data_IF_773174618697
#
_entry.id   IF_773174618697
#
_cell.length_a   1.000
_cell.length_b   1.000
_cell.length_c   1.000
_cell.angle_alpha   90.00
_cell.angle_beta   90.00
_cell.angle_gamma   90.00
#
_symmetry.space_group_name_H-M   'P 1'
#
loop_
_entity.id
_entity.type
_entity.pdbx_description
1 polymer ?
#
# COMPACT_ATOMS: atom_id res chain seq x y z
N UNK A 1 1.50 -30.34 18.78
CA UNK A 1 1.50 -29.34 19.88
C UNK A 1 0.34 -28.47 20.26
N UNK A 2 -0.05 -28.82 21.76
CA UNK A 2 -1.20 -27.53 21.49
C UNK A 2 -0.75 -26.52 21.44
N UNK A 3 -1.62 -25.36 21.11
CA UNK A 3 -1.66 -24.07 21.16
C UNK A 3 -1.42 -23.12 22.42
N UNK A 4 -0.01 -22.53 22.40
CA UNK A 4 0.49 -21.66 23.58
C UNK A 4 0.37 -20.33 23.81
N UNK A 5 0.19 -19.93 22.27
CA UNK A 5 0.60 -18.54 22.41
C UNK A 5 -0.29 -17.59 21.84
N UNK A 6 -1.72 -18.29 22.37
CA UNK A 6 -2.72 -17.38 22.83
C UNK A 6 -2.99 -16.68 24.04
N UNK A 7 -3.31 -14.80 24.20
CA UNK A 7 -3.53 -14.47 25.44
C UNK A 7 -4.49 -15.40 26.19
N UNK A 8 -5.50 -15.51 25.48
CA UNK A 8 -6.76 -16.02 25.97
C UNK A 8 -7.39 -17.34 25.83
N UNK A 9 -5.99 -18.08 26.11
CA UNK A 9 -6.30 -19.63 26.30
C UNK A 9 -7.39 -20.36 27.42
N UNK A 10 -7.07 -19.48 28.31
CA UNK A 10 -7.89 -20.47 29.45
C UNK A 10 -9.40 -19.56 29.22
N UNK A 11 -9.54 -18.66 29.01
CA UNK A 11 -11.01 -18.46 28.82
C UNK A 11 -11.66 -18.83 27.59
N UNK A 12 -10.81 -19.89 26.95
CA UNK A 12 -11.64 -20.44 26.03
C UNK A 12 -12.32 -19.52 24.84
N UNK A 13 -12.55 -18.60 24.68
CA UNK A 13 -13.37 -17.60 23.93
C UNK A 13 -13.11 -18.46 22.20
N UNK A 14 -13.85 -18.43 21.15
CA UNK A 14 -14.26 -18.61 20.00
C UNK A 14 -13.59 -17.56 19.48
N UNK A 15 -12.27 -16.75 19.18
CA UNK A 15 -11.68 -15.90 18.79
C UNK A 15 -10.68 -17.14 17.83
N UNK A 16 -10.16 -16.09 16.45
CA UNK A 16 -8.87 -16.38 15.23
C UNK A 16 -7.97 -17.15 16.04
N UNK A 17 -7.62 -18.56 16.40
CA UNK A 17 -6.79 -19.19 16.64
C UNK A 17 -6.97 -19.96 18.14
N UNK A 18 -7.61 -19.02 18.93
CA UNK A 18 -7.55 -19.84 20.63
C UNK A 18 -8.05 -20.59 21.11
N UNK A 19 -8.37 -21.75 20.29
CA UNK A 19 -9.10 -22.87 20.39
C UNK A 19 -8.09 -23.83 21.42
N UNK A 20 -8.31 -24.57 22.42
CA UNK A 20 -7.28 -25.13 23.50
C UNK A 20 -7.33 -26.96 22.72
N UNK A 21 -8.26 -27.35 21.99
CA UNK A 21 -8.36 -28.27 20.75
C UNK A 21 -7.64 -28.26 19.63
N UNK A 22 -6.76 -27.35 19.39
CA UNK A 22 -6.16 -26.73 18.31
C UNK A 22 -4.51 -27.88 18.66
N UNK A 23 -4.56 -29.06 17.70
CA UNK A 23 -3.19 -30.00 17.41
C UNK A 23 -1.82 -29.01 17.05
N UNK A 24 -2.04 -28.00 16.94
CA UNK A 24 -1.48 -27.06 16.13
C UNK A 24 -0.91 -25.79 16.78
N UNK A 25 0.18 -25.11 17.05
CA UNK A 25 0.49 -23.99 17.80
C UNK A 25 0.49 -22.87 16.57
N UNK A 26 -0.96 -22.12 16.58
CA UNK A 26 -0.78 -21.31 15.59
C UNK A 26 -0.62 -19.33 15.75
N UNK A 27 -0.03 -19.17 14.40
CA UNK A 27 0.08 -17.94 15.14
C UNK A 27 -1.14 -16.76 15.43
N UNK A 28 -1.16 -15.67 15.98
CA UNK A 28 -2.39 -15.18 16.15
C UNK A 28 -2.30 -14.04 14.44
N UNK A 29 -3.20 -13.73 13.92
CA UNK A 29 -3.35 -13.39 12.98
C UNK A 29 -2.75 -11.92 12.73
N UNK A 30 -2.08 -11.45 11.75
CA UNK A 30 -1.24 -10.22 12.01
C UNK A 30 -1.19 -9.07 10.48
N UNK A 31 -1.18 -7.99 10.78
CA UNK A 31 -1.44 -6.91 9.72
C UNK A 31 -0.22 -6.17 9.74
N UNK A 32 0.31 -6.43 8.59
CA UNK A 32 1.75 -5.71 8.86
C UNK A 32 1.29 -4.24 6.87
N UNK A 33 1.73 -3.64 7.26
CA UNK A 33 2.08 -2.76 6.05
C UNK A 33 3.16 -3.75 4.68
N UNK A 34 2.74 -3.29 3.74
CA UNK A 34 3.42 -4.40 2.67
C UNK A 34 4.09 -2.82 1.83
N UNK A 35 3.54 -2.24 1.44
CA UNK A 35 3.85 -1.03 0.48
C UNK A 35 3.44 0.32 -0.08
N UNK A 36 4.02 0.96 -0.41
CA UNK A 36 3.56 2.17 -1.32
C UNK A 36 2.75 2.04 -2.30
N UNK A 37 1.58 1.78 -3.27
CA UNK A 37 1.54 1.62 -4.05
C UNK A 37 1.26 3.18 -4.82
N UNK A 38 0.88 3.18 -6.51
CA UNK A 38 0.66 4.67 -6.79
C UNK A 38 -0.30 5.19 -6.92
N UNK A 39 -1.53 4.96 -6.05
CA UNK A 39 -2.94 5.34 -5.38
C UNK A 39 -3.28 4.96 -4.30
N UNK A 40 -2.33 3.72 -3.47
CA UNK A 40 -2.91 3.41 -2.35
C UNK A 40 -1.97 3.24 -1.25
N UNK A 41 -2.31 2.46 -0.30
CA UNK A 41 -1.19 1.82 1.11
C UNK A 41 -1.61 0.28 0.84
N UNK A 42 -0.87 -0.21 0.79
CA UNK A 42 -1.12 -1.71 0.52
C UNK A 42 -0.82 -2.33 1.97
N UNK A 43 -1.45 -2.84 2.46
CA UNK A 43 -1.82 -3.55 3.81
C UNK A 43 -2.13 -5.39 3.28
N UNK A 44 -0.90 -6.43 4.15
CA UNK A 44 -0.98 -7.62 4.25
C UNK A 44 -1.26 -7.97 5.40
N UNK A 45 -2.90 -8.73 5.11
CA UNK A 45 -3.71 -9.66 6.71
C UNK A 45 -3.10 -11.09 6.16
N UNK A 46 -2.39 -11.64 7.17
CA UNK A 46 -2.34 -13.02 7.38
C UNK A 46 -3.07 -13.73 8.53
N UNK A 47 -3.85 -14.59 8.47
CA UNK A 47 -4.89 -15.28 8.89
C UNK A 47 -4.56 -16.22 8.55
N UNK A 48 -5.16 -17.93 9.59
CA UNK A 48 -5.32 -18.93 9.33
C UNK A 48 -6.19 -19.26 9.63
N UNK A 49 -6.91 -20.36 8.99
CA UNK A 49 -8.25 -21.15 8.42
C UNK A 49 -7.84 -22.37 9.01
N UNK A 50 -9.05 -22.90 9.75
CA UNK A 50 -9.08 -24.42 10.19
C UNK A 50 -9.35 -25.20 8.72
N UNK A 51 -9.81 -25.04 8.28
CA UNK A 51 -9.77 -26.14 6.84
C UNK A 51 -10.26 -25.45 5.61
N UNK A 52 -9.39 -26.34 4.51
CA UNK A 52 -9.17 -25.31 3.06
C UNK A 52 -10.57 -24.86 2.68
N UNK A 53 -11.64 -25.39 2.62
CA UNK A 53 -12.86 -25.18 2.25
C UNK A 53 -13.30 -24.18 2.55
N UNK A 54 -12.95 -23.66 4.17
CA UNK A 54 -13.76 -22.65 4.58
C UNK A 54 -12.34 -20.95 4.33
N UNK A 55 -11.96 -21.51 3.53
CA UNK A 55 -10.96 -20.32 2.97
C UNK A 55 -11.77 -19.45 2.64
N UNK A 56 -12.54 -19.79 1.13
CA UNK A 56 -13.48 -18.69 0.93
C UNK A 56 -14.24 -18.20 1.53
N UNK A 57 -15.29 -18.72 2.00
CA UNK A 57 -15.96 -18.07 3.16
C UNK A 57 -15.39 -17.20 3.80
N UNK A 58 -14.29 -17.28 4.22
CA UNK A 58 -13.65 -16.36 5.22
C UNK A 58 -13.10 -15.65 4.36
N UNK A 59 -12.29 -15.37 3.38
CA UNK A 59 -11.90 -14.24 2.55
C UNK A 59 -13.50 -13.07 2.27
N UNK A 60 -14.27 -14.04 2.03
CA UNK A 60 -15.69 -12.99 1.82
C UNK A 60 -16.02 -12.34 3.13
N UNK A 61 -16.36 -13.07 3.93
CA UNK A 61 -16.72 -12.13 5.09
C UNK A 61 -15.82 -11.69 5.57
N UNK A 62 -14.81 -11.55 6.23
CA UNK A 62 -13.61 -10.65 5.88
C UNK A 62 -13.46 -9.53 4.99
N UNK A 63 -13.60 -9.27 3.95
CA UNK A 63 -13.61 -8.06 3.49
C UNK A 63 -15.02 -7.11 3.64
N UNK A 64 -16.39 -8.00 3.79
CA UNK A 64 -17.57 -7.60 4.33
C UNK A 64 -17.08 -6.63 5.74
N UNK A 65 -16.26 -7.18 6.42
CA UNK A 65 -16.18 -6.54 8.13
C UNK A 65 -15.36 -5.77 8.02
N UNK A 66 -14.13 -5.96 7.04
CA UNK A 66 -13.35 -4.66 7.41
C UNK A 66 -14.10 -3.34 6.48
N UNK A 67 -14.77 -3.56 5.39
CA UNK A 67 -15.61 -2.48 4.80
C UNK A 67 -16.45 -1.59 5.50
N UNK A 68 -17.00 -2.62 6.08
CA UNK A 68 -18.07 -2.22 7.63
C UNK A 68 -17.18 -1.08 8.34
N UNK A 69 -15.91 -1.89 8.88
CA UNK A 69 -15.69 -1.18 9.91
C UNK A 69 -14.40 0.12 8.96
N UNK A 70 -14.05 -0.28 7.99
CA UNK A 70 -13.49 0.96 7.34
C UNK A 70 -14.44 2.42 7.27
N UNK A 71 -15.72 2.22 6.96
CA UNK A 71 -16.64 2.76 6.94
C UNK A 71 -17.22 3.70 8.40
N UNK A 72 -16.95 2.99 9.65
CA UNK A 72 -17.26 3.63 10.52
C UNK A 72 -16.21 4.81 10.93
N UNK A 73 -15.15 4.32 10.57
CA UNK A 73 -13.71 5.13 10.96
C UNK A 73 -13.68 6.07 9.88
N UNK A 74 -14.90 6.46 8.87
CA UNK A 74 -14.33 7.11 7.51
C UNK A 74 -13.21 6.91 6.58
N UNK A 75 -13.04 5.61 6.68
CA UNK A 75 -11.52 5.47 6.03
C UNK A 75 -12.11 4.83 4.60
N UNK A 76 -11.74 5.58 3.81
CA UNK A 76 -12.18 4.92 2.19
C UNK A 76 -11.09 4.78 1.45
N UNK A 77 -11.35 3.13 0.56
CA UNK A 77 -10.74 2.72 -0.28
C UNK A 77 -10.58 3.31 -1.52
N UNK A 78 -9.55 3.73 -1.86
CA UNK A 78 -9.13 5.01 -3.57
C UNK A 78 -9.25 4.04 -4.49
N UNK A 79 -10.19 4.92 -5.26
CA UNK A 79 -9.83 4.38 -6.79
C UNK A 79 -8.50 4.79 -7.27
N UNK A 80 -7.94 4.59 -8.27
CA UNK A 80 -7.21 5.13 -8.72
C UNK A 80 -6.83 6.69 -9.07
N UNK A 81 -5.88 7.21 -8.59
CA UNK A 81 -5.69 8.38 -8.50
C UNK A 81 -4.53 8.84 -9.58
N UNK A 82 -5.19 10.22 -9.85
CA UNK A 82 -4.26 11.05 -11.19
C UNK A 82 -4.13 12.44 -11.12
N UNK A 83 -3.22 12.71 -11.16
CA UNK A 83 -2.94 14.08 -10.93
C UNK A 83 -3.07 14.70 -12.24
N UNK A 84 -4.05 15.84 -12.73
CA UNK A 84 -4.24 16.57 -13.71
C UNK A 84 -3.67 17.79 -13.60
N UNK A 85 -2.53 17.69 -14.40
CA UNK A 85 -2.22 19.31 -14.86
C UNK A 85 -2.58 20.25 -15.45
N UNK A 86 -3.34 21.33 -15.23
CA UNK A 86 -4.11 22.11 -15.80
C UNK A 86 -3.59 23.68 -16.47
N UNK A 87 -2.60 23.46 -16.93
CA UNK A 87 -1.63 24.38 -17.03
C UNK A 87 -2.33 25.03 -18.88
N UNK A 88 -1.80 26.12 -19.27
CA UNK A 88 -1.88 26.33 -20.89
C UNK A 88 -0.64 26.04 -21.04
N UNK A 89 -0.88 24.71 -22.18
CA UNK A 89 0.50 24.50 -22.50
C UNK A 89 1.51 25.12 -23.24
N UNK A 90 0.12 26.79 -24.12
CA UNK A 90 0.77 27.39 -25.19
C UNK A 90 1.63 28.07 -24.44
N UNK A 91 0.84 28.62 -23.50
CA UNK A 91 1.18 29.81 -22.57
C UNK A 91 2.83 29.48 -21.61
N UNK A 92 2.99 28.29 -21.00
CA UNK A 92 3.80 27.70 -20.63
C UNK A 92 5.05 27.81 -21.08
N UNK A 93 4.76 27.00 -22.92
CA UNK A 93 5.73 26.59 -23.69
C UNK A 93 6.07 28.11 -24.31
N UNK A 94 5.56 29.25 -24.49
CA UNK A 94 5.85 30.82 -24.63
C UNK A 94 6.66 31.36 -23.61
N UNK A 95 6.46 30.81 -22.40
CA UNK A 95 7.02 31.57 -21.15
C UNK A 95 8.33 30.47 -20.80
N UNK A 96 8.75 29.99 -21.49
CA UNK A 96 9.98 28.72 -21.01
C UNK A 96 11.01 29.37 -23.07
N UNK A 97 10.15 29.33 -23.54
CA UNK A 97 10.71 29.65 -25.04
C UNK A 97 11.67 31.52 -25.05
N UNK A 98 10.88 32.37 -23.95
CA UNK A 98 11.56 33.51 -23.91
C UNK A 98 12.82 33.43 -22.80
N UNK A 99 12.69 32.27 -22.28
CA UNK A 99 13.52 31.85 -21.04
C UNK A 99 14.64 31.07 -21.52
N UNK A 100 14.79 30.72 -23.09
CA UNK A 100 15.46 29.89 -23.32
C UNK A 100 17.03 30.64 -23.96
N UNK A 101 16.79 31.39 -24.62
CA UNK A 101 17.93 32.47 -25.01
C UNK A 101 19.36 32.59 -23.36
N UNK A 102 18.75 32.78 -22.11
CA UNK A 102 18.96 32.96 -21.48
C UNK A 102 19.83 31.59 -20.92
N UNK A 103 19.06 30.70 -20.87
CA UNK A 103 19.20 29.48 -20.53
C UNK A 103 21.14 28.77 -20.89
N UNK A 104 20.51 29.25 -22.51
CA UNK A 104 21.65 28.82 -23.50
C UNK A 104 23.15 29.66 -22.80
N UNK A 105 23.09 31.06 -22.69
CA UNK A 105 23.69 31.72 -22.16
C UNK A 105 24.67 30.98 -20.98
N UNK A 106 23.76 30.98 -20.12
CA UNK A 106 24.48 29.94 -18.62
C UNK A 106 24.84 28.80 -18.75
N UNK A 107 24.49 27.92 -19.47
CA UNK A 107 24.91 26.77 -20.27
C UNK A 107 25.95 27.06 -20.88
N UNK A 108 26.27 28.13 -22.07
CA UNK A 108 27.75 28.32 -22.56
C UNK A 108 28.43 28.63 -21.41
N UNK A 109 28.29 29.46 -20.71
CA UNK A 109 29.26 29.85 -19.23
C UNK A 109 29.51 28.97 -18.34
N UNK A 110 29.14 28.46 -17.78
CA UNK A 110 29.18 27.16 -16.90
C UNK A 110 29.24 25.50 -17.16
N UNK A 111 29.00 25.45 -18.07
CA UNK A 111 28.83 24.36 -18.84
C UNK A 111 27.34 23.34 -18.21
N UNK A 112 27.32 21.99 -19.00
CA UNK A 112 26.29 20.89 -18.53
C UNK A 112 27.14 20.56 -16.96
N UNK A 113 27.51 20.64 -16.63
CA UNK A 113 28.35 19.88 -15.75
C UNK A 113 28.55 17.94 -16.02
N UNK A 114 28.55 17.14 -15.11
CA UNK A 114 28.39 15.88 -14.91
C UNK A 114 27.34 14.84 -15.28
N UNK A 115 25.90 15.85 -15.72
CA UNK A 115 25.08 15.25 -16.16
C UNK A 115 25.22 14.56 -17.17
N UNK A 116 26.03 14.95 -17.90
CA UNK A 116 25.67 15.06 -19.97
C UNK A 116 26.31 12.91 -19.51
N UNK A 117 26.59 12.34 -18.71
CA UNK A 117 27.64 11.14 -18.46
C UNK A 117 26.06 9.88 -18.07
N UNK A 118 25.02 10.49 -18.52
CA UNK A 118 24.22 9.42 -18.11
C UNK A 118 23.14 8.85 -19.47
N UNK A 119 23.10 9.15 -20.32
CA UNK A 119 22.96 8.83 -21.02
C UNK A 119 23.46 7.95 -22.38
N UNK A 120 24.67 7.94 -22.02
CA UNK A 120 25.53 6.96 -23.28
C UNK A 120 25.58 5.39 -22.63
N UNK A 121 24.63 4.43 -21.57
CA UNK A 121 25.01 3.21 -21.61
C UNK A 121 23.42 2.68 -21.92
#
# INVERSE_FOLDING_TARGET
ARQVRCPYLDENKPSCGCDKDLHVDVSQPTVRFNKFNDSALDFLVLVYVRDYGSQFKMKSDLRVIMYEEFKKYDIRIPWPIKTVYQGDEKREADEIAEREDKRKQVVDEFGIGDVASAEDD
#
